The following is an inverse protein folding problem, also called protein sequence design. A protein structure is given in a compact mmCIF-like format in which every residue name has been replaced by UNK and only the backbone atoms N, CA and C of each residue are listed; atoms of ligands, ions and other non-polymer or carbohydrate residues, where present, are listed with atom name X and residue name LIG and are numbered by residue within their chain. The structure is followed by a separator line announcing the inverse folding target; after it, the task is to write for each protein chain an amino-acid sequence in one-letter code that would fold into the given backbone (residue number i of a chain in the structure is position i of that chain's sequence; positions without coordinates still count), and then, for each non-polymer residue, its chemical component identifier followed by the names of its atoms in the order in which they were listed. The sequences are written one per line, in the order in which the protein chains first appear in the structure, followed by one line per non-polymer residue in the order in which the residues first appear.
data_IF_472476520346
#
_entry.id   IF_472476520346
#
_cell.length_a   1.000
_cell.length_b   1.000
_cell.length_c   1.000
_cell.angle_alpha   90.00
_cell.angle_beta   90.00
_cell.angle_gamma   90.00
#
_symmetry.space_group_name_H-M   'P 1'
#
loop_
_entity.id
_entity.type
_entity.pdbx_description
1 polymer ?
#
# COMPACT_ATOMS: atom_id res chain seq x y z
N UNK A 1 22.61 -2.24 60.13
CA UNK A 1 21.80 -2.68 59.15
C UNK A 1 22.35 -1.52 58.01
N UNK A 2 22.47 -2.33 57.17
CA UNK A 2 22.89 -2.02 55.92
C UNK A 2 21.82 -1.48 54.36
N UNK A 3 21.60 -0.72 53.97
CA UNK A 3 19.93 -1.04 52.97
C UNK A 3 21.04 -0.52 51.65
N UNK A 4 20.92 -1.50 51.25
CA UNK A 4 21.40 -1.97 49.45
C UNK A 4 20.03 -0.76 48.86
N UNK A 5 19.94 0.05 47.85
CA UNK A 5 19.15 0.42 47.43
C UNK A 5 19.51 -0.08 45.86
N UNK A 6 18.91 -0.83 45.03
CA UNK A 6 19.32 -1.19 44.09
C UNK A 6 18.36 0.04 42.70
N UNK A 7 19.01 0.35 42.02
CA UNK A 7 18.81 1.19 40.97
C UNK A 7 18.68 0.46 39.86
N UNK A 8 17.58 0.59 39.57
CA UNK A 8 16.85 -0.30 38.23
C UNK A 8 16.95 0.45 36.91
N UNK A 9 18.12 0.58 36.49
CA UNK A 9 18.36 1.01 35.05
C UNK A 9 17.35 0.56 34.20
N UNK A 10 16.48 1.43 33.76
CA UNK A 10 14.88 0.77 32.75
C UNK A 10 15.75 1.40 31.17
N UNK A 11 16.60 0.47 30.75
CA UNK A 11 17.00 0.63 29.03
C UNK A 11 15.61 1.36 28.28
N UNK A 12 15.61 2.79 27.90
CA UNK A 12 14.81 2.85 26.79
C UNK A 12 15.36 2.63 25.63
N UNK A 13 15.00 1.76 24.60
CA UNK A 13 15.57 1.37 23.33
C UNK A 13 14.73 2.35 22.46
N UNK A 14 15.66 3.07 21.98
CA UNK A 14 15.49 3.98 20.82
C UNK A 14 14.89 3.48 19.60
N UNK A 15 13.85 3.06 19.34
CA UNK A 15 13.88 2.57 18.16
C UNK A 15 14.16 3.64 17.25
N UNK A 16 15.26 3.37 16.49
CA UNK A 16 15.64 4.31 15.26
C UNK A 16 14.60 4.04 14.11
N UNK A 17 13.80 4.30 14.00
CA UNK A 17 12.77 4.33 12.28
C UNK A 17 13.62 4.65 11.53
N UNK A 18 14.08 3.72 10.97
CA UNK A 18 14.92 4.29 9.52
C UNK A 18 14.13 4.44 8.05
N UNK A 19 14.32 5.69 7.72
CA UNK A 19 13.13 6.00 6.44
C UNK A 19 13.96 5.25 4.89
N UNK A 20 13.58 4.74 4.36
CA UNK A 20 13.85 4.41 2.69
C UNK A 20 13.21 6.18 1.76
N UNK A 21 13.54 6.35 1.27
CA UNK A 21 13.52 7.51 0.26
C UNK A 21 14.20 7.17 -0.84
N UNK A 22 12.73 7.63 -2.08
CA UNK A 22 12.49 7.77 -3.17
C UNK A 22 12.20 9.24 -4.23
N UNK A 23 12.73 9.85 -4.79
CA UNK A 23 12.47 11.57 -5.59
C UNK A 23 12.14 11.90 -4.22
N UNK A 24 12.56 11.97 -3.09
CA UNK A 24 12.22 13.04 -2.18
C UNK A 24 10.64 12.65 -1.20
N UNK A 25 10.33 11.29 -1.92
CA UNK A 25 9.47 10.67 -0.80
C UNK A 25 10.27 9.83 0.20
N UNK A 26 9.55 10.21 1.59
CA UNK A 26 10.20 9.40 2.20
C UNK A 26 9.16 8.45 3.29
N UNK A 27 9.97 7.24 3.39
CA UNK A 27 8.47 6.01 3.98
C UNK A 27 9.16 5.42 4.97
N UNK A 28 8.93 5.12 6.26
CA UNK A 28 9.21 4.33 7.60
C UNK A 28 9.14 2.66 6.78
N UNK A 29 10.80 2.28 7.15
CA UNK A 29 11.27 1.35 6.66
C UNK A 29 10.33 -0.26 7.10
N UNK A 30 9.20 0.06 8.16
CA UNK A 30 8.64 -1.17 8.83
C UNK A 30 6.90 -0.16 8.47
N UNK A 31 5.90 -1.03 9.28
CA UNK A 31 4.76 -0.29 9.14
C UNK A 31 4.05 -1.55 9.92
N UNK A 32 3.02 -1.18 10.67
CA UNK A 32 2.00 -1.61 11.67
C UNK A 32 0.92 -1.96 10.79
N UNK A 33 0.25 -3.10 10.43
CA UNK A 33 -0.87 -3.40 9.88
C UNK A 33 -1.85 -4.76 10.64
N UNK A 34 -3.11 -4.66 10.57
CA UNK A 34 -3.56 -5.39 11.58
C UNK A 34 -3.14 -6.29 12.61
N UNK A 35 -2.31 -5.33 13.44
CA UNK A 35 -1.10 -5.89 14.46
C UNK A 35 0.20 -6.39 14.14
N UNK A 36 0.32 -6.98 12.72
CA UNK A 36 1.41 -7.56 12.35
C UNK A 36 2.70 -6.63 11.85
N UNK A 37 3.58 -6.58 12.17
CA UNK A 37 4.67 -6.08 11.97
C UNK A 37 5.31 -6.28 10.29
N UNK A 38 5.12 -5.35 9.16
CA UNK A 38 5.55 -5.10 8.27
C UNK A 38 7.21 -4.27 7.71
N UNK A 39 7.45 -5.09 6.77
CA UNK A 39 9.17 -4.00 6.15
C UNK A 39 8.85 -3.85 5.20
N UNK A 40 9.03 -2.64 4.42
CA UNK A 40 9.36 -2.06 3.01
C UNK A 40 9.80 -3.12 2.34
N UNK A 41 9.26 -3.49 1.01
CA UNK A 41 9.71 -5.05 0.41
C UNK A 41 10.60 -3.76 -0.76
N UNK A 42 9.83 -2.60 -1.72
CA UNK A 42 10.33 -1.79 -2.20
C UNK A 42 9.76 -1.07 -2.72
N UNK A 43 10.25 0.10 -3.44
CA UNK A 43 9.66 1.96 -4.17
C UNK A 43 10.12 1.27 -5.13
N UNK A 44 9.00 2.17 -6.14
CA UNK A 44 8.72 2.65 -7.50
C UNK A 44 8.41 3.59 -7.91
N UNK A 45 8.66 4.51 -8.96
CA UNK A 45 8.17 6.10 -9.69
C UNK A 45 6.63 5.22 -10.18
N UNK A 46 5.83 5.84 -10.40
CA UNK A 46 4.91 5.95 -11.42
C UNK A 46 5.25 7.06 -11.84
N UNK A 47 5.34 7.17 -13.70
CA UNK A 47 5.43 7.94 -14.33
C UNK A 47 4.17 8.41 -15.34
N UNK A 48 3.60 9.25 -15.48
CA UNK A 48 2.59 9.34 -16.59
C UNK A 48 2.48 10.50 -16.82
N UNK A 49 3.03 11.00 -18.32
CA UNK A 49 3.44 12.62 -18.44
C UNK A 49 4.08 13.39 -17.45
N UNK A 50 5.53 12.63 -16.65
CA UNK A 50 6.39 13.09 -15.51
C UNK A 50 5.82 12.18 -14.69
N UNK A 51 6.94 12.78 -13.42
CA UNK A 51 6.62 11.85 -12.07
C UNK A 51 5.41 11.72 -10.91
N UNK A 52 4.46 10.91 -10.86
CA UNK A 52 2.99 11.42 -10.42
C UNK A 52 3.08 10.59 -8.60
N UNK A 53 3.82 9.55 -8.73
CA UNK A 53 3.62 9.02 -7.35
C UNK A 53 4.68 8.41 -7.15
N UNK A 54 5.14 8.12 -6.28
CA UNK A 54 6.13 7.18 -5.55
C UNK A 54 5.05 6.08 -4.66
N UNK A 55 5.42 4.77 -5.10
CA UNK A 55 4.69 3.56 -4.24
C UNK A 55 5.85 3.34 -3.16
N UNK A 56 5.34 2.25 -2.29
CA UNK A 56 6.08 1.54 -1.22
C UNK A 56 5.30 0.02 -1.29
N UNK A 57 5.71 -0.80 -1.43
CA UNK A 57 5.02 -1.99 -0.59
C UNK A 57 5.37 -2.76 0.65
N UNK A 58 4.95 -2.66 1.53
CA UNK A 58 5.61 -3.33 2.15
C UNK A 58 5.03 -4.75 2.79
N UNK A 59 5.34 -5.79 3.08
CA UNK A 59 5.30 -7.03 3.35
C UNK A 59 5.62 -7.60 4.63
N UNK A 60 5.39 -9.14 5.29
CA UNK A 60 5.50 -9.60 6.57
C UNK A 60 7.09 -9.83 6.18
N UNK A 61 7.72 -10.16 4.94
CA UNK A 61 8.97 -10.91 4.85
C UNK A 61 9.36 -10.07 3.26
N UNK A 62 9.80 -10.21 3.06
CA UNK A 62 10.52 -9.44 1.45
C UNK A 62 10.46 -10.21 0.80
N UNK A 63 10.38 -10.04 -0.58
CA UNK A 63 10.31 -11.13 -1.85
C UNK A 63 9.95 -10.23 -2.87
N UNK A 64 10.55 -10.83 -4.02
CA UNK A 64 10.70 -10.60 -5.59
C UNK A 64 9.99 -11.14 -6.27
N UNK A 65 8.91 -12.25 -5.95
CA UNK A 65 8.28 -12.92 -6.79
C UNK A 65 6.80 -12.39 -6.60
N UNK A 66 6.36 -11.87 -7.68
CA UNK A 66 4.99 -11.07 -8.07
C UNK A 66 3.66 -11.76 -7.63
N UNK A 67 3.83 -13.26 -7.99
CA UNK A 67 3.10 -13.94 -8.46
C UNK A 67 2.64 -14.56 -6.46
N UNK A 68 4.02 -15.07 -6.07
CA UNK A 68 3.97 -15.32 -4.48
C UNK A 68 3.68 -14.26 -3.28
N UNK A 69 3.74 -12.86 -3.89
CA UNK A 69 3.15 -11.42 -3.15
C UNK A 69 1.72 -11.72 -3.23
N UNK A 70 0.87 -11.94 -4.34
CA UNK A 70 -0.44 -11.38 -4.51
C UNK A 70 -1.15 -12.78 -4.56
N UNK A 71 -0.61 -13.90 -4.33
CA UNK A 71 -1.15 -15.25 -3.75
C UNK A 71 -1.10 -15.49 -2.42
N UNK A 72 0.07 -14.85 -1.40
CA UNK A 72 0.10 -14.69 0.19
C UNK A 72 -1.35 -14.36 1.41
N UNK A 73 -1.45 -14.33 2.11
CA UNK A 73 -2.59 -14.49 2.95
C UNK A 73 -2.25 -13.52 3.82
N UNK A 74 -1.22 -13.20 4.13
CA UNK A 74 -0.85 -12.48 5.08
C UNK A 74 -1.49 -11.32 4.80
N UNK A 75 -0.91 -10.05 5.82
CA UNK A 75 -0.84 -8.36 6.18
C UNK A 75 -0.34 -7.73 4.71
N UNK A 76 -1.02 -6.81 3.95
CA UNK A 76 0.10 -6.01 3.34
C UNK A 76 -0.22 -4.34 2.94
N UNK A 77 0.69 -4.08 2.82
CA UNK A 77 0.65 -2.44 2.64
C UNK A 77 0.82 -1.85 1.10
N UNK A 78 0.21 -1.16 0.39
CA UNK A 78 0.98 -0.60 -0.68
C UNK A 78 0.49 1.23 -0.38
N UNK A 79 1.60 2.24 -0.38
CA UNK A 79 1.87 3.28 0.02
C UNK A 79 2.40 4.27 -0.74
N UNK A 80 1.30 5.73 -1.41
CA UNK A 80 1.50 6.47 -2.42
C UNK A 80 1.71 7.59 -1.96
N UNK A 81 2.59 8.08 -2.08
CA UNK A 81 3.20 9.41 -1.73
C UNK A 81 3.29 10.29 -2.99
N UNK A 82 2.30 11.47 -3.03
CA UNK A 82 2.02 11.92 -4.12
C UNK A 82 2.96 12.95 -4.74
N UNK A 83 3.87 13.07 -6.22
CA UNK A 83 4.68 13.58 -6.20
C UNK A 83 4.07 15.27 -7.41
N UNK A 84 2.80 15.05 -7.51
CA UNK A 84 1.75 16.30 -7.87
C UNK A 84 0.43 15.83 -7.56
N UNK A 85 -0.53 17.25 -7.21
CA UNK A 85 -1.92 17.34 -7.70
C UNK A 85 -2.21 16.29 -8.29
N UNK A 86 -3.62 15.45 -7.63
CA UNK A 86 -4.52 14.86 -8.45
C UNK A 86 -5.49 14.75 -7.45
N UNK A 87 -6.42 13.99 -8.60
CA UNK A 87 -8.46 13.98 -8.39
C UNK A 87 -8.45 12.64 -8.14
N UNK A 88 -9.41 12.66 -6.66
CA UNK A 88 -10.16 10.75 -6.89
C UNK A 88 -10.88 9.93 -7.98
N UNK A 89 -11.46 11.29 -9.24
CA UNK A 89 -12.08 10.75 -10.19
C UNK A 89 -10.85 9.90 -10.88
N UNK A 90 -9.73 10.54 -11.14
CA UNK A 90 -8.53 10.51 -12.14
C UNK A 90 -8.03 8.78 -11.61
N UNK A 91 -7.78 8.86 -10.26
CA UNK A 91 -7.54 7.97 -9.45
C UNK A 91 -8.20 6.49 -9.22
N UNK A 92 -9.37 6.94 -9.42
CA UNK A 92 -10.69 5.97 -9.46
C UNK A 92 -10.55 5.14 -10.33
N UNK A 93 -10.47 5.92 -11.70
CA UNK A 93 -10.64 5.53 -12.94
C UNK A 93 -9.27 4.49 -13.67
N UNK A 94 -8.07 4.57 -12.90
CA UNK A 94 -7.10 4.46 -12.99
C UNK A 94 -7.19 2.81 -12.32
N UNK A 95 -7.04 2.92 -11.48
CA UNK A 95 -7.42 1.29 -10.73
C UNK A 95 -8.37 0.67 -10.93
N UNK A 96 -9.83 0.79 -11.39
CA UNK A 96 -10.63 0.10 -11.75
C UNK A 96 -10.15 -0.22 -13.37
N UNK A 97 -9.68 0.60 -14.34
CA UNK A 97 -8.62 0.17 -15.14
C UNK A 97 -7.79 -0.99 -15.14
N UNK A 98 -7.22 -1.01 -13.61
CA UNK A 98 -6.05 -1.97 -13.38
C UNK A 98 -6.37 -2.77 -13.25
N UNK A 99 -7.10 -2.95 -12.82
CA UNK A 99 -7.89 -4.05 -12.23
C UNK A 99 -8.50 -5.17 -13.16
N UNK A 100 -9.45 -4.16 -13.99
CA UNK A 100 -9.90 -5.30 -15.53
C UNK A 100 -8.95 -5.57 -16.16
N UNK A 101 -7.98 -4.68 -16.10
CA UNK A 101 -6.61 -5.04 -17.51
C UNK A 101 -6.26 -6.69 -16.95
N UNK A 102 -6.20 -6.62 -15.68
CA UNK A 102 -5.31 -7.56 -14.93
C UNK A 102 -6.29 -8.93 -13.97
N UNK A 103 -7.61 -9.13 -14.63
CA UNK A 103 -8.79 -9.72 -14.21
C UNK A 103 -9.83 -10.42 -15.03
N UNK A 104 -9.80 -12.02 -15.01
CA UNK A 104 -10.66 -12.47 -15.85
C UNK A 104 -12.14 -12.02 -15.66
N UNK A 105 -12.79 -12.31 -16.63
CA UNK A 105 -14.68 -11.96 -16.73
C UNK A 105 -14.78 -12.37 -15.29
N UNK A 106 -15.00 -13.71 -15.13
CA UNK A 106 -15.03 -14.57 -13.75
C UNK A 106 -14.76 -14.19 -12.62
N UNK A 107 -13.86 -13.60 -12.27
CA UNK A 107 -12.82 -12.85 -11.19
C UNK A 107 -13.85 -11.32 -11.16
N UNK A 108 -13.93 -10.79 -12.25
CA UNK A 108 -14.59 -9.12 -12.17
C UNK A 108 -15.93 -9.36 -11.83
N UNK A 109 -16.85 -10.54 -12.19
CA UNK A 109 -18.25 -10.67 -11.82
C UNK A 109 -18.54 -11.02 -10.18
N UNK A 110 -17.15 -12.02 -10.01
CA UNK A 110 -17.10 -11.98 -8.15
C UNK A 110 -16.57 -10.81 -7.31
N UNK A 111 -16.13 -9.44 -8.13
CA UNK A 111 -15.80 -8.77 -7.04
C UNK A 111 -16.64 -7.28 -7.64
N UNK A 112 -17.27 -7.50 -8.85
CA UNK A 112 -18.38 -6.32 -9.32
C UNK A 112 -18.48 -5.07 -8.46
N UNK A 113 -19.35 -5.60 -7.04
CA UNK A 113 -19.72 -4.20 -6.05
C UNK A 113 -18.53 -4.00 -5.49
N UNK A 114 -17.82 -4.87 -4.90
CA UNK A 114 -16.58 -4.35 -4.07
C UNK A 114 -15.95 -3.26 -5.13
N UNK A 115 -15.36 -3.64 -6.32
CA UNK A 115 -15.03 -2.58 -7.16
C UNK A 115 -15.82 -0.93 -7.17
N UNK A 116 -16.91 -1.22 -7.62
CA UNK A 116 -18.14 -0.18 -7.47
C UNK A 116 -18.17 0.85 -6.01
N UNK A 117 -17.62 0.40 -5.28
CA UNK A 117 -17.78 0.76 -3.28
C UNK A 117 -16.59 1.38 -3.69
N UNK A 118 -15.35 0.63 -3.98
CA UNK A 118 -13.80 1.04 -4.22
C UNK A 118 -13.86 2.46 -4.91
N UNK A 119 -14.48 2.67 -6.71
CA UNK A 119 -14.47 3.51 -7.17
C UNK A 119 -15.75 4.63 -6.45
N UNK A 120 -16.57 4.82 -5.48
CA UNK A 120 -17.20 5.54 -5.18
C UNK A 120 -16.34 5.84 -3.98
N UNK A 121 -15.69 5.45 -2.92
CA UNK A 121 -14.27 5.58 -2.21
C UNK A 121 -13.28 6.74 -2.55
N UNK A 122 -12.99 6.05 -3.85
CA UNK A 122 -11.41 6.81 -4.14
C UNK A 122 -12.21 8.42 -4.73
N UNK A 123 -13.23 8.32 -5.27
CA UNK A 123 -13.90 9.78 -6.23
C UNK A 123 -13.72 10.70 -4.76
N UNK A 124 -14.50 9.68 -3.55
CA UNK A 124 -14.75 10.73 -2.22
C UNK A 124 -13.41 11.62 -1.83
N UNK A 125 -12.04 11.21 -2.23
CA UNK A 125 -11.18 12.15 -1.68
C UNK A 125 -11.45 13.16 -2.26
N UNK A 126 -11.80 12.95 -3.42
CA UNK A 126 -11.75 14.92 -3.79
C UNK A 126 -10.31 15.33 -4.46
N UNK A 127 -10.12 16.56 -4.46
CA UNK A 127 -8.60 16.87 -4.56
C UNK A 127 -7.80 16.12 -3.71
N UNK A 128 -6.50 16.00 -4.07
CA UNK A 128 -5.42 15.78 -3.15
C UNK A 128 -4.31 16.49 -4.02
N UNK A 129 -3.48 17.23 -2.98
CA UNK A 129 -2.22 17.69 -2.83
C UNK A 129 -0.98 16.88 -3.59
N UNK A 130 0.11 17.67 -3.78
CA UNK A 130 1.81 17.06 -3.86
C UNK A 130 1.75 16.94 -2.54
N UNK A 131 2.40 16.01 -1.91
CA UNK A 131 2.88 15.50 -0.67
C UNK A 131 2.09 14.50 -0.12
N UNK A 132 1.05 14.46 -0.19
CA UNK A 132 -0.63 13.48 0.42
C UNK A 132 0.12 12.49 0.02
N UNK A 133 -0.47 11.54 0.84
CA UNK A 133 -0.39 9.85 1.23
C UNK A 133 -1.59 9.21 1.32
N UNK A 134 -1.64 8.36 0.01
CA UNK A 134 -2.79 7.25 0.03
C UNK A 134 -2.04 6.26 0.77
N UNK A 135 -2.66 5.46 1.50
CA UNK A 135 -2.38 4.19 1.96
C UNK A 135 -3.73 3.15 1.69
N UNK A 136 -3.05 1.96 1.06
CA UNK A 136 -4.22 0.95 0.96
C UNK A 136 -3.44 -0.44 1.83
N UNK A 137 -4.57 -0.78 2.99
CA UNK A 137 -3.55 -2.26 3.66
C UNK A 137 -5.08 -2.93 3.56
N UNK A 138 -4.49 -4.28 3.22
CA UNK A 138 -4.95 -5.43 3.76
C UNK A 138 -5.09 -6.17 5.10
N UNK A 139 -5.74 -6.10 5.80
CA UNK A 139 -6.04 -6.77 6.98
C UNK A 139 -6.55 -8.54 7.02
N UNK A 140 -6.26 -9.78 7.23
CA UNK A 140 -6.74 -10.75 6.86
C UNK A 140 -7.98 -10.78 7.45
N UNK A 141 -8.80 -11.38 7.32
CA UNK A 141 -10.09 -11.72 7.92
C UNK A 141 -11.20 -10.42 8.36
N UNK A 142 -10.53 -9.17 7.76
CA UNK A 142 -11.01 -7.90 7.90
C UNK A 142 -11.77 -6.91 7.18
N UNK A 143 -10.37 -6.79 6.09
CA UNK A 143 -11.11 -6.35 4.74
C UNK A 143 -9.57 -5.28 4.23
N UNK A 144 -9.54 -4.79 3.44
CA UNK A 144 -8.88 -3.55 2.27
C UNK A 144 -9.46 -2.54 2.96
N UNK A 145 -8.26 -1.26 4.02
CA UNK A 145 -9.02 -0.47 4.21
C UNK A 145 -7.75 0.85 3.84
N UNK A 146 -8.63 1.70 3.25
CA UNK A 146 -7.77 2.80 2.58
C UNK A 146 -7.86 4.06 3.47
N UNK A 147 -6.80 4.83 3.80
CA UNK A 147 -6.78 6.76 4.34
C UNK A 147 -5.63 7.35 3.59
N UNK A 148 -6.48 8.80 3.74
CA UNK A 148 -5.23 9.45 2.92
C UNK A 148 -5.18 10.69 3.83
N UNK A 149 -3.58 10.38 3.82
CA UNK A 149 -2.91 11.77 5.17
C UNK A 149 -3.10 11.09 7.01
N UNK A 150 -3.58 9.68 6.88
CA UNK A 150 -3.65 9.07 8.02
C UNK A 150 -5.71 9.26 8.29
N UNK A 151 -5.80 9.73 7.86
CA UNK A 151 -7.60 9.81 7.82
C UNK A 151 -8.31 8.69 6.92
N UNK A 152 -9.61 7.70 7.60
CA UNK A 152 -9.45 6.89 7.23
C UNK A 152 -11.00 7.04 5.77
N UNK A 153 -10.81 6.80 4.42
CA UNK A 153 -12.18 7.14 3.87
C UNK A 153 -13.16 6.06 3.09
N UNK A 154 -13.66 6.05 3.57
CA UNK A 154 -14.93 5.13 3.86
C UNK A 154 -14.88 3.62 4.54
N UNK A 155 -15.37 2.92 4.76
CA UNK A 155 -15.31 1.47 5.60
C UNK A 155 -14.24 0.62 4.91
N UNK A 156 -14.17 -0.25 5.54
CA UNK A 156 -13.50 -1.68 4.90
C UNK A 156 -14.21 -2.50 4.09
N UNK A 157 -13.37 -2.60 3.12
CA UNK A 157 -13.90 -3.50 1.90
C UNK A 157 -13.66 -4.96 1.90
N UNK A 158 -14.71 -5.87 2.31
CA UNK A 158 -14.47 -7.38 2.46
C UNK A 158 -13.68 -8.03 1.46
N UNK A 159 -13.05 -9.22 1.48
CA UNK A 159 -12.45 -9.99 0.88
C UNK A 159 -11.41 -9.74 -0.25
N UNK A 160 -10.44 -10.95 0.47
CA UNK A 160 -9.12 -11.27 -0.36
C UNK A 160 -9.08 -11.48 -1.93
N UNK A 161 -10.02 -11.87 -2.85
CA UNK A 161 -10.00 -11.49 -3.79
C UNK A 161 -9.91 -9.89 -4.18
N UNK A 162 -10.72 -9.40 -3.90
CA UNK A 162 -10.69 -8.05 -4.05
C UNK A 162 -9.52 -7.39 -3.90
N UNK A 163 -8.68 -7.65 -2.66
CA UNK A 163 -7.10 -7.38 -2.63
C UNK A 163 -6.41 -7.98 -3.67
N UNK A 164 -6.54 -8.89 -4.30
CA UNK A 164 -5.73 -9.47 -5.44
C UNK A 164 -5.72 -9.16 -6.55
N UNK A 165 -6.90 -8.79 -6.65
CA UNK A 165 -7.29 -8.06 -7.74
C UNK A 165 -6.65 -6.52 -7.81
N UNK A 166 -7.18 -6.08 -6.73
CA UNK A 166 -5.78 -4.38 -7.15
C UNK A 166 -4.80 -4.37 -6.35
N UNK A 167 -3.95 -5.43 -5.79
CA UNK A 167 -2.57 -5.40 -5.72
C UNK A 167 -2.16 -5.59 -6.95
N UNK A 168 -2.59 -6.45 -8.15
CA UNK A 168 -2.26 -6.71 -9.89
C UNK A 168 -2.40 -5.40 -10.07
N UNK A 169 -3.01 -4.74 -10.16
CA UNK A 169 -2.74 -3.21 -10.62
C UNK A 169 -1.12 -3.15 -10.97
N UNK A 170 -0.07 -3.06 -9.80
CA UNK A 170 0.96 -2.76 -9.60
C UNK A 170 1.85 -4.08 -9.90
N UNK A 171 1.39 -5.19 -9.77
CA UNK A 171 2.61 -6.61 -9.39
C UNK A 171 1.38 -7.59 -10.64
N UNK A 172 0.30 -7.80 -11.43
CA UNK A 172 0.01 -8.17 -12.16
C UNK A 172 0.95 -8.42 -13.74
N UNK A 173 0.27 -8.90 -14.57
CA UNK A 173 0.72 -9.33 -15.47
C UNK A 173 0.95 -8.03 -16.26
N UNK A 174 0.41 -7.36 -16.87
CA UNK A 174 -0.44 -6.03 -17.21
C UNK A 174 -0.25 -4.65 -16.04
N UNK A 175 1.20 -4.86 -15.34
CA UNK A 175 1.07 -3.79 -14.41
C UNK A 175 0.68 -2.06 -15.04
N UNK A 176 0.34 -1.40 -14.26
CA UNK A 176 0.26 -0.11 -14.56
C UNK A 176 1.43 0.54 -15.16
N UNK A 177 2.75 -0.06 -14.60
CA UNK A 177 4.14 0.65 -15.37
C UNK A 177 4.98 -0.78 -14.84
N UNK A 178 5.87 -0.91 -15.64
CA UNK A 178 6.99 -1.90 -15.33
C UNK A 178 8.14 -1.69 -14.57
N UNK A 179 8.74 -0.44 -14.76
CA UNK A 179 9.85 -0.15 -13.87
C UNK A 179 9.30 -0.16 -12.72
N UNK A 180 7.77 0.33 -12.16
CA UNK A 180 7.29 0.81 -10.99
C UNK A 180 7.21 -0.48 -10.38
N UNK A 181 7.01 -1.83 -10.71
CA UNK A 181 6.82 -3.57 -10.75
C UNK A 181 7.98 -3.71 -10.26
N UNK A 182 9.23 -3.70 -11.10
CA UNK A 182 10.44 -3.68 -10.73
C UNK A 182 10.65 -3.24 -9.22
N UNK A 183 10.88 -2.08 -9.29
CA UNK A 183 11.07 -1.31 -7.73
C UNK A 183 10.09 -1.87 -6.76
N UNK A 184 8.63 -2.05 -7.10
CA UNK A 184 7.91 -2.64 -5.76
C UNK A 184 8.62 -4.47 -5.30
N UNK A 185 9.50 -4.74 -6.14
CA UNK A 185 9.68 -5.95 -6.11
C UNK A 185 10.99 -6.19 -5.24
N UNK A 186 11.71 -4.92 -4.95
CA UNK A 186 13.09 -4.87 -4.74
C UNK A 186 13.72 -5.03 -5.90
N UNK A 187 13.72 -4.81 -7.01
CA UNK A 187 14.80 -5.60 -8.17
C UNK A 187 15.23 -4.05 -8.48
N UNK A 188 16.32 -3.40 -8.45
CA UNK A 188 16.88 -2.71 -8.87
C UNK A 188 18.05 -2.87 -10.14
#
# INVERSE_FOLDING_TARGET
MKHFIAAAVAALSLNLAFAVELEGAKFDDTAKVGGADLVVNGLGVRSKFGKRYVAALYLPTKSSDAESIVASKGPKRVALHLLKDGDGKTFSKAFVGGIEENSSEAELAGIKDRVAVFFSMMQSMGDVKAGSVVVIDWVPEKGTYVSVNNKALGKEIAGEDFFKALLKVWLGKDPVQGDLKTGLLGKS
#
